data_IF_412841496584
#
_entry.id   IF_412841496584
#
_cell.length_a   1.000
_cell.length_b   1.000
_cell.length_c   1.000
_cell.angle_alpha   90.00
_cell.angle_beta   90.00
_cell.angle_gamma   90.00
#
_symmetry.space_group_name_H-M   'P 1'
#
loop_
_entity.id
_entity.type
_entity.pdbx_description
1 polymer ?
2 non-polymer ?
3 non-polymer ?
#
# COMPACT_ATOMS: atom_id res chain seq x y z
N UNK A 1 10.71 20.14 0.51
CA UNK A 1 11.64 21.30 0.43
C UNK A 1 12.70 21.20 1.53
N UNK A 2 12.31 20.70 2.66
CA UNK A 2 13.29 20.58 3.78
C UNK A 2 13.94 19.20 3.78
N UNK A 3 15.22 19.17 3.51
CA UNK A 3 15.92 17.86 3.48
C UNK A 3 15.65 17.08 4.77
N UNK A 4 15.70 17.76 5.88
CA UNK A 4 15.44 17.06 7.16
C UNK A 4 14.12 16.31 7.11
N UNK A 5 13.11 16.97 6.63
CA UNK A 5 11.79 16.30 6.55
C UNK A 5 11.84 15.13 5.60
N UNK A 6 12.88 15.08 4.80
CA UNK A 6 13.00 13.96 3.83
C UNK A 6 13.42 12.70 4.57
N UNK A 7 14.17 12.87 5.63
CA UNK A 7 14.61 11.70 6.41
C UNK A 7 13.41 10.87 6.85
N UNK A 8 12.33 11.55 7.16
CA UNK A 8 11.12 10.81 7.60
C UNK A 8 10.67 9.84 6.52
N UNK A 9 11.13 10.06 5.32
CA UNK A 9 10.74 9.16 4.22
C UNK A 9 11.57 7.89 4.25
N UNK A 10 12.86 8.04 4.38
CA UNK A 10 13.73 6.85 4.42
C UNK A 10 13.41 6.00 5.64
N UNK A 11 13.32 6.63 6.78
CA UNK A 11 13.00 5.87 8.02
C UNK A 11 11.65 5.17 7.89
N UNK A 12 10.67 5.91 7.45
CA UNK A 12 9.32 5.30 7.31
C UNK A 12 9.36 4.18 6.28
N UNK A 13 9.82 4.50 5.10
CA UNK A 13 9.88 3.46 4.06
C UNK A 13 10.73 2.30 4.52
N UNK A 14 11.83 2.59 5.18
CA UNK A 14 12.70 1.50 5.67
C UNK A 14 11.85 0.45 6.37
N UNK A 15 10.99 0.90 7.25
CA UNK A 15 10.13 -0.06 7.98
C UNK A 15 9.34 -0.89 6.98
N UNK A 16 8.85 -0.24 5.96
CA UNK A 16 8.06 -0.97 4.94
C UNK A 16 8.94 -1.98 4.21
N UNK A 17 10.07 -2.29 4.81
CA UNK A 17 10.99 -3.27 4.18
C UNK A 17 11.44 -2.77 2.82
N UNK A 18 11.81 -1.52 2.76
CA UNK A 18 12.27 -0.95 1.48
C UNK A 18 13.37 0.09 1.71
N UNK A 19 14.60 -0.35 1.61
CA UNK A 19 15.73 0.59 1.83
C UNK A 19 16.07 1.31 0.53
N UNK A 20 16.72 2.43 0.65
CA UNK A 20 17.11 3.19 -0.57
C UNK A 20 18.48 3.81 -0.41
N UNK A 21 19.46 3.20 -1.02
CA UNK A 21 20.84 3.74 -0.92
C UNK A 21 20.85 5.24 -1.16
N UNK A 22 19.78 5.74 -1.70
CA UNK A 22 19.71 7.21 -1.97
C UNK A 22 19.51 7.98 -0.67
N UNK A 23 20.50 8.74 -0.30
CA UNK A 23 20.37 9.53 0.95
C UNK A 23 19.10 10.36 0.94
N UNK A 24 18.71 10.81 2.11
CA UNK A 24 17.47 11.63 2.18
C UNK A 24 17.65 12.93 1.40
N UNK A 25 18.78 13.55 1.58
CA UNK A 25 19.02 14.82 0.86
C UNK A 25 18.92 14.62 -0.65
N UNK A 26 19.32 13.46 -1.09
CA UNK A 26 19.25 13.19 -2.54
C UNK A 26 17.80 13.12 -3.01
N UNK A 27 17.02 12.31 -2.33
CA UNK A 27 15.60 12.19 -2.71
C UNK A 27 14.92 13.55 -2.68
N UNK A 28 15.33 14.37 -1.74
CA UNK A 28 14.71 15.71 -1.64
C UNK A 28 14.95 16.50 -2.92
N UNK A 29 16.17 16.51 -3.38
CA UNK A 29 16.48 17.25 -4.62
C UNK A 29 15.79 16.60 -5.81
N UNK A 30 15.68 15.30 -5.77
CA UNK A 30 15.01 14.60 -6.90
C UNK A 30 13.50 14.73 -6.79
N UNK A 31 13.01 14.63 -5.59
CA UNK A 31 11.55 14.75 -5.38
C UNK A 31 11.03 16.11 -5.82
N UNK A 32 11.68 17.14 -5.36
CA UNK A 32 11.23 18.49 -5.75
C UNK A 32 11.45 18.74 -7.24
N UNK A 33 12.56 18.28 -7.73
CA UNK A 33 12.86 18.47 -9.17
C UNK A 33 12.07 17.50 -10.06
N UNK A 34 11.38 16.56 -9.45
CA UNK A 34 10.61 15.62 -10.26
C UNK A 34 9.25 16.18 -10.43
N UNK A 35 8.86 16.86 -9.43
CA UNK A 35 7.56 17.50 -9.41
C UNK A 35 7.61 18.82 -10.16
N UNK A 36 8.79 19.39 -10.23
CA UNK A 36 8.94 20.68 -10.95
C UNK A 36 8.98 20.41 -12.44
N UNK A 37 9.74 19.42 -12.81
CA UNK A 37 9.85 19.09 -14.25
C UNK A 37 8.49 18.69 -14.80
N UNK A 38 7.73 17.96 -14.01
CA UNK A 38 6.40 17.53 -14.48
C UNK A 38 5.31 18.46 -13.92
N UNK A 39 4.16 18.43 -14.56
CA UNK A 39 3.03 19.27 -14.14
C UNK A 39 2.61 18.97 -12.70
N UNK A 40 3.09 19.76 -11.79
CA UNK A 40 2.74 19.53 -10.36
C UNK A 40 3.34 18.23 -9.85
N UNK A 41 2.99 17.15 -10.50
CA UNK A 41 3.53 15.83 -10.08
C UNK A 41 2.70 14.70 -10.70
N UNK A 42 2.16 14.95 -11.86
CA UNK A 42 1.34 13.90 -12.52
C UNK A 42 2.21 13.03 -13.39
N UNK A 43 2.39 11.80 -12.97
CA UNK A 43 3.23 10.87 -13.74
C UNK A 43 2.43 9.64 -14.16
N UNK A 44 2.94 8.96 -15.15
CA UNK A 44 2.24 7.74 -15.65
C UNK A 44 2.91 6.46 -15.18
N UNK A 45 2.25 5.37 -15.42
CA UNK A 45 2.82 4.07 -15.01
C UNK A 45 4.21 3.89 -15.62
N UNK A 46 4.29 4.07 -16.91
CA UNK A 46 5.61 3.92 -17.57
C UNK A 46 6.68 4.67 -16.80
N UNK A 47 6.28 5.72 -16.16
CA UNK A 47 7.25 6.52 -15.38
C UNK A 47 7.33 5.99 -13.95
N UNK A 48 6.20 5.75 -13.37
CA UNK A 48 6.22 5.24 -11.98
C UNK A 48 7.09 4.00 -11.88
N UNK A 49 6.82 3.04 -12.72
CA UNK A 49 7.62 1.79 -12.71
C UNK A 49 9.11 2.11 -12.66
N UNK A 50 9.55 2.94 -13.56
CA UNK A 50 10.99 3.29 -13.55
C UNK A 50 11.43 3.72 -12.16
N UNK A 51 10.77 4.71 -11.64
CA UNK A 51 11.13 5.19 -10.29
C UNK A 51 11.01 4.07 -9.28
N UNK A 52 10.00 3.26 -9.45
CA UNK A 52 9.80 2.13 -8.53
C UNK A 52 10.97 1.15 -8.63
N UNK A 53 11.28 0.76 -9.82
CA UNK A 53 12.40 -0.19 -10.01
C UNK A 53 13.74 0.47 -9.75
N UNK A 54 13.78 1.77 -9.86
CA UNK A 54 15.06 2.50 -9.62
C UNK A 54 15.27 2.75 -8.13
N UNK A 55 14.19 2.81 -7.40
CA UNK A 55 14.31 3.06 -5.93
C UNK A 55 14.23 1.77 -5.14
N UNK A 56 13.30 0.91 -5.52
CA UNK A 56 13.13 -0.39 -4.80
C UNK A 56 13.24 -1.57 -5.77
N UNK A 57 14.46 -2.00 -6.03
CA UNK A 57 14.71 -3.12 -6.94
C UNK A 57 14.14 -4.41 -6.36
N UNK A 58 14.87 -5.03 -5.48
CA UNK A 58 14.37 -6.29 -4.88
C UNK A 58 13.05 -6.04 -4.16
N UNK A 59 11.97 -6.17 -4.90
CA UNK A 59 10.64 -5.94 -4.29
C UNK A 59 9.54 -6.25 -5.27
N UNK A 60 9.93 -6.78 -6.41
CA UNK A 60 8.93 -7.12 -7.45
C UNK A 60 7.98 -5.93 -7.69
N UNK A 61 8.29 -5.13 -8.68
CA UNK A 61 7.45 -3.97 -8.99
C UNK A 61 6.05 -4.41 -9.43
N UNK A 62 5.64 -5.52 -8.90
CA UNK A 62 4.32 -6.07 -9.23
C UNK A 62 3.78 -6.69 -7.98
N UNK A 63 4.29 -6.20 -6.87
CA UNK A 63 3.88 -6.71 -5.57
C UNK A 63 3.10 -5.66 -4.78
N UNK A 64 3.70 -5.17 -3.72
CA UNK A 64 3.00 -4.15 -2.88
C UNK A 64 2.78 -2.82 -3.62
N UNK A 65 3.72 -1.93 -3.49
CA UNK A 65 3.60 -0.60 -4.15
C UNK A 65 2.87 -0.66 -5.49
N UNK A 66 3.25 -1.54 -6.38
CA UNK A 66 2.52 -1.60 -7.66
C UNK A 66 1.03 -1.64 -7.42
N UNK A 67 0.61 -2.53 -6.55
CA UNK A 67 -0.83 -2.63 -6.25
C UNK A 67 -1.35 -1.33 -5.67
N UNK A 68 -0.53 -0.69 -4.88
CA UNK A 68 -0.98 0.59 -4.29
C UNK A 68 -1.16 1.66 -5.38
N UNK A 69 -0.14 1.84 -6.16
CA UNK A 69 -0.21 2.85 -7.25
C UNK A 69 -1.40 2.59 -8.16
N UNK A 70 -1.69 1.34 -8.36
CA UNK A 70 -2.84 1.01 -9.24
C UNK A 70 -4.16 1.18 -8.50
N UNK A 71 -4.09 1.24 -7.19
CA UNK A 71 -5.32 1.40 -6.41
C UNK A 71 -5.77 2.87 -6.35
N UNK A 72 -4.82 3.77 -6.36
CA UNK A 72 -5.22 5.19 -6.30
C UNK A 72 -6.31 5.47 -7.32
N UNK A 73 -6.17 4.83 -8.45
CA UNK A 73 -7.17 5.00 -9.54
C UNK A 73 -6.58 4.49 -10.85
N UNK A 74 -5.88 5.35 -11.53
CA UNK A 74 -5.27 4.93 -12.82
C UNK A 74 -6.25 4.09 -13.64
N UNK A 75 -7.36 4.68 -13.99
CA UNK A 75 -8.37 3.92 -14.80
C UNK A 75 -7.75 3.52 -16.14
N UNK A 76 -8.09 4.25 -17.17
CA UNK A 76 -7.53 3.91 -18.50
C UNK A 76 -6.12 4.48 -18.64
N UNK A 77 -5.24 4.04 -17.78
CA UNK A 77 -3.84 4.53 -17.83
C UNK A 77 -3.76 5.96 -17.30
N UNK A 78 -3.98 6.92 -18.17
CA UNK A 78 -3.91 8.35 -17.73
C UNK A 78 -2.75 8.57 -16.77
N UNK A 79 -2.89 9.56 -15.92
CA UNK A 79 -1.81 9.86 -14.94
C UNK A 79 -2.41 10.21 -13.59
N UNK A 80 -1.62 10.01 -12.56
CA UNK A 80 -2.12 10.32 -11.19
C UNK A 80 -1.06 11.11 -10.41
N UNK A 81 -1.52 11.82 -9.42
CA UNK A 81 -0.56 12.63 -8.61
C UNK A 81 0.50 11.75 -7.97
N UNK A 82 1.71 12.23 -7.96
CA UNK A 82 2.81 11.44 -7.35
C UNK A 82 2.90 11.74 -5.87
N UNK A 83 2.62 12.97 -5.52
CA UNK A 83 2.67 13.35 -4.09
C UNK A 83 1.63 12.58 -3.31
N UNK A 84 0.39 12.80 -3.65
CA UNK A 84 -0.69 12.09 -2.95
C UNK A 84 -0.43 10.60 -2.97
N UNK A 85 0.18 10.15 -4.05
CA UNK A 85 0.48 8.71 -4.15
C UNK A 85 1.52 8.33 -3.12
N UNK A 86 2.61 9.07 -3.11
CA UNK A 86 3.68 8.77 -2.13
C UNK A 86 3.08 8.66 -0.74
N UNK A 87 2.17 9.55 -0.43
CA UNK A 87 1.55 9.50 0.91
C UNK A 87 0.86 8.17 1.11
N UNK A 88 0.17 7.72 0.09
CA UNK A 88 -0.55 6.43 0.21
C UNK A 88 0.45 5.29 0.41
N UNK A 89 1.64 5.49 -0.07
CA UNK A 89 2.67 4.44 0.09
C UNK A 89 3.25 4.48 1.50
N UNK A 90 3.32 5.66 2.05
CA UNK A 90 3.87 5.80 3.42
C UNK A 90 2.76 5.68 4.47
N UNK A 91 1.60 6.19 4.14
CA UNK A 91 0.47 6.12 5.09
C UNK A 91 0.02 4.68 5.29
N UNK A 92 0.98 3.79 5.40
CA UNK A 92 0.64 2.36 5.59
C UNK A 92 1.57 1.71 6.59
N UNK A 93 2.44 2.49 7.17
CA UNK A 93 3.38 1.94 8.17
C UNK A 93 3.89 3.02 9.11
N UNK A 94 3.48 4.23 8.86
CA UNK A 94 3.93 5.35 9.72
C UNK A 94 3.12 5.41 11.00
N UNK A 95 2.60 6.57 11.30
CA UNK A 95 1.78 6.70 12.54
C UNK A 95 1.87 8.13 13.09
N UNK A 96 2.06 9.07 12.20
CA UNK A 96 2.16 10.48 12.65
C UNK A 96 0.78 11.11 12.80
N UNK A 97 0.10 11.26 11.70
CA UNK A 97 -1.25 11.86 11.76
C UNK A 97 -2.21 10.95 12.52
N UNK A 98 -3.29 11.51 13.00
CA UNK A 98 -4.27 10.69 13.74
C UNK A 98 -5.08 9.80 12.80
N UNK A 99 -5.93 10.42 12.03
CA UNK A 99 -6.75 9.62 11.08
C UNK A 99 -5.90 8.58 10.36
N UNK A 100 -6.42 7.38 10.27
CA UNK A 100 -5.64 6.32 9.57
C UNK A 100 -6.49 5.07 9.39
N UNK A 101 -7.59 5.02 10.07
CA UNK A 101 -8.48 3.83 9.94
C UNK A 101 -9.33 3.90 8.67
N UNK A 102 -10.26 4.81 8.67
CA UNK A 102 -11.14 4.96 7.47
C UNK A 102 -10.33 5.37 6.24
N UNK A 103 -9.09 5.72 6.44
CA UNK A 103 -8.26 6.13 5.30
C UNK A 103 -7.80 4.91 4.50
N UNK A 104 -7.63 3.80 5.17
CA UNK A 104 -7.19 2.57 4.47
C UNK A 104 -8.20 2.13 3.42
N UNK A 105 -9.46 2.20 3.77
CA UNK A 105 -10.52 1.80 2.80
C UNK A 105 -10.21 2.27 1.40
N UNK A 106 -9.37 3.26 1.29
CA UNK A 106 -9.03 3.78 -0.06
C UNK A 106 -8.30 2.74 -0.89
N UNK A 107 -7.15 2.33 -0.44
CA UNK A 107 -6.40 1.31 -1.23
C UNK A 107 -7.09 -0.04 -1.08
N UNK A 108 -7.87 -0.17 -0.03
CA UNK A 108 -8.59 -1.43 0.20
C UNK A 108 -9.68 -1.60 -0.84
N UNK A 109 -10.18 -0.48 -1.33
CA UNK A 109 -11.25 -0.54 -2.35
C UNK A 109 -10.68 -0.24 -3.73
N UNK A 110 -9.91 -1.17 -4.23
CA UNK A 110 -9.29 -0.99 -5.57
C UNK A 110 -10.22 -0.25 -6.52
N UNK A 111 -11.38 -0.81 -6.76
CA UNK A 111 -12.34 -0.14 -7.67
C UNK A 111 -12.68 1.26 -7.14
N UNK A 112 -13.01 1.33 -5.89
CA UNK A 112 -13.35 2.66 -5.30
C UNK A 112 -14.86 2.92 -5.40
N UNK A 113 -15.61 2.32 -4.52
CA UNK A 113 -17.08 2.53 -4.55
C UNK A 113 -17.69 2.37 -3.17
N UNK A 114 -16.90 2.64 -2.16
CA UNK A 114 -17.42 2.51 -0.77
C UNK A 114 -17.88 1.08 -0.47
N UNK A 115 -17.28 0.12 -1.12
CA UNK A 115 -17.68 -1.28 -0.87
C UNK A 115 -16.53 -2.25 -1.09
N UNK A 116 -16.19 -2.98 -0.07
CA UNK A 116 -15.08 -3.96 -0.20
C UNK A 116 -15.62 -5.35 -0.51
N UNK A 117 -15.08 -5.94 -1.55
CA UNK A 117 -15.53 -7.31 -1.93
C UNK A 117 -14.36 -8.29 -1.96
N UNK A 118 -14.69 -9.55 -2.04
CA UNK A 118 -13.63 -10.59 -2.07
C UNK A 118 -12.49 -10.22 -3.01
N UNK A 119 -12.80 -10.09 -4.28
CA UNK A 119 -11.75 -9.73 -5.27
C UNK A 119 -10.80 -8.67 -4.72
N UNK A 120 -11.31 -7.51 -4.44
CA UNK A 120 -10.44 -6.44 -3.91
C UNK A 120 -9.51 -6.99 -2.82
N UNK A 121 -10.10 -7.46 -1.75
CA UNK A 121 -9.28 -8.01 -0.65
C UNK A 121 -8.26 -9.03 -1.18
N UNK A 122 -8.66 -9.81 -2.14
CA UNK A 122 -7.72 -10.82 -2.68
C UNK A 122 -6.50 -10.13 -3.28
N UNK A 123 -6.74 -9.00 -3.91
CA UNK A 123 -5.60 -8.25 -4.52
C UNK A 123 -4.61 -7.84 -3.45
N UNK A 124 -5.06 -7.02 -2.54
CA UNK A 124 -4.16 -6.56 -1.46
C UNK A 124 -3.33 -7.72 -0.92
N UNK A 125 -4.00 -8.70 -0.39
CA UNK A 125 -3.27 -9.87 0.17
C UNK A 125 -2.16 -10.33 -0.78
N UNK A 126 -2.55 -10.62 -2.00
CA UNK A 126 -1.53 -11.07 -2.99
C UNK A 126 -0.39 -10.06 -3.10
N UNK A 127 -0.74 -8.83 -3.34
CA UNK A 127 0.32 -7.78 -3.46
C UNK A 127 1.35 -7.94 -2.36
N UNK A 128 0.98 -7.62 -1.16
CA UNK A 128 1.96 -7.76 -0.04
C UNK A 128 2.78 -9.05 -0.16
N UNK A 129 2.09 -10.16 -0.14
CA UNK A 129 2.80 -11.46 -0.25
C UNK A 129 3.67 -11.49 -1.49
N UNK A 130 3.13 -11.08 -2.60
CA UNK A 130 3.94 -11.10 -3.83
C UNK A 130 5.29 -10.43 -3.58
N UNK A 131 5.27 -9.30 -2.90
CA UNK A 131 6.57 -8.62 -2.62
C UNK A 131 7.53 -9.60 -1.96
N UNK A 132 7.05 -10.26 -0.92
CA UNK A 132 7.94 -11.24 -0.22
C UNK A 132 8.60 -12.16 -1.23
N UNK A 133 9.87 -12.43 -1.04
CA UNK A 133 10.58 -13.33 -1.99
C UNK A 133 10.21 -14.80 -1.73
N UNK A 134 10.05 -15.58 -2.78
CA UNK A 134 9.70 -16.99 -2.65
C UNK A 134 10.63 -17.71 -1.68
N UNK A 135 11.87 -17.87 -2.07
CA UNK A 135 12.83 -18.56 -1.20
C UNK A 135 12.68 -18.10 0.24
N UNK A 136 12.07 -16.96 0.42
CA UNK A 136 11.87 -16.43 1.81
C UNK A 136 10.44 -16.64 2.27
N UNK A 137 9.52 -16.59 1.34
CA UNK A 137 8.09 -16.78 1.72
C UNK A 137 7.85 -18.19 2.20
N UNK A 138 8.88 -18.99 2.17
CA UNK A 138 8.73 -20.38 2.62
C UNK A 138 9.02 -20.50 4.11
N UNK A 139 9.91 -19.68 4.58
CA UNK A 139 10.24 -19.71 6.02
C UNK A 139 8.99 -19.63 6.87
N UNK A 140 8.20 -18.62 6.62
CA UNK A 140 6.95 -18.47 7.41
C UNK A 140 6.22 -19.82 7.49
N UNK A 141 5.47 -20.01 8.57
CA UNK A 141 4.71 -21.25 8.76
C UNK A 141 3.74 -21.52 7.60
N UNK A 142 3.50 -22.78 7.36
CA UNK A 142 2.57 -23.14 6.26
C UNK A 142 1.12 -22.89 6.67
N UNK A 143 0.20 -23.62 6.07
CA UNK A 143 -1.24 -23.43 6.42
C UNK A 143 -1.56 -21.96 6.60
N UNK A 144 -0.75 -21.14 6.00
CA UNK A 144 -0.94 -19.67 6.09
C UNK A 144 0.09 -18.97 5.22
N UNK A 145 0.47 -19.62 4.15
CA UNK A 145 1.47 -19.04 3.23
C UNK A 145 0.86 -18.68 1.86
N UNK A 146 -0.38 -19.02 1.67
CA UNK A 146 -1.03 -18.70 0.35
C UNK A 146 -1.97 -17.49 0.49
N UNK A 147 -2.02 -16.66 -0.54
CA UNK A 147 -2.88 -15.47 -0.52
C UNK A 147 -4.32 -15.86 -0.24
N UNK A 148 -4.73 -17.00 -0.74
CA UNK A 148 -6.12 -17.44 -0.52
C UNK A 148 -6.24 -18.08 0.86
N UNK A 149 -5.13 -18.54 1.38
CA UNK A 149 -5.15 -19.18 2.71
C UNK A 149 -5.44 -18.14 3.78
N UNK A 150 -4.97 -16.94 3.55
CA UNK A 150 -5.22 -15.87 4.53
C UNK A 150 -6.50 -15.13 4.23
N UNK A 151 -6.79 -14.94 2.97
CA UNK A 151 -8.03 -14.23 2.61
C UNK A 151 -9.19 -14.80 3.42
N UNK A 152 -9.02 -16.04 3.81
CA UNK A 152 -10.08 -16.70 4.59
C UNK A 152 -10.03 -16.24 6.04
N UNK A 153 -8.87 -15.81 6.47
CA UNK A 153 -8.75 -15.35 7.88
C UNK A 153 -9.34 -13.95 8.03
N UNK A 154 -8.97 -13.08 7.13
CA UNK A 154 -9.49 -11.69 7.20
C UNK A 154 -10.99 -11.67 6.89
N UNK A 155 -11.33 -12.03 5.69
CA UNK A 155 -12.76 -12.05 5.30
C UNK A 155 -13.57 -12.94 6.22
N UNK A 156 -12.99 -14.03 6.62
CA UNK A 156 -13.72 -14.96 7.53
C UNK A 156 -13.91 -14.33 8.90
N UNK A 157 -13.06 -13.40 9.25
CA UNK A 157 -13.21 -12.76 10.57
C UNK A 157 -14.53 -12.01 10.67
N UNK A 158 -14.70 -11.03 9.83
CA UNK A 158 -15.97 -10.26 9.86
C UNK A 158 -17.16 -11.20 9.70
N UNK A 159 -17.09 -12.06 8.71
CA UNK A 159 -18.22 -13.01 8.49
C UNK A 159 -19.40 -12.31 7.81
N UNK A 160 -19.58 -12.61 6.55
CA UNK A 160 -20.71 -11.97 5.81
C UNK A 160 -21.04 -12.76 4.55
N UNK A 161 -22.32 -12.93 4.30
CA UNK A 161 -22.75 -13.67 3.09
C UNK A 161 -23.87 -12.92 2.38
N UNK A 162 -24.73 -12.31 3.14
CA UNK A 162 -25.84 -11.55 2.53
C UNK A 162 -25.29 -10.23 2.05
N UNK A 163 -25.13 -9.31 2.96
CA UNK A 163 -24.60 -8.00 2.57
C UNK A 163 -23.08 -8.11 2.56
N UNK A 164 -22.62 -9.09 1.81
CA UNK A 164 -21.16 -9.34 1.68
C UNK A 164 -20.40 -8.14 1.10
N UNK A 165 -20.73 -6.97 1.58
CA UNK A 165 -20.05 -5.74 1.09
C UNK A 165 -19.73 -4.84 2.27
N UNK A 166 -18.47 -4.73 2.59
CA UNK A 166 -18.10 -3.87 3.73
C UNK A 166 -18.04 -2.41 3.32
N UNK A 167 -18.68 -1.58 4.09
CA UNK A 167 -18.69 -0.13 3.77
C UNK A 167 -17.63 0.60 4.58
N UNK A 168 -17.41 1.83 4.22
CA UNK A 168 -16.39 2.63 4.96
C UNK A 168 -16.84 2.88 6.39
N UNK A 169 -18.11 2.70 6.63
CA UNK A 169 -18.64 2.93 8.00
C UNK A 169 -18.30 1.76 8.92
N UNK A 170 -18.82 0.61 8.59
CA UNK A 170 -18.55 -0.59 9.42
C UNK A 170 -17.06 -0.90 9.43
N UNK A 171 -16.43 -0.71 8.31
CA UNK A 171 -14.99 -1.00 8.23
C UNK A 171 -14.28 -0.41 9.44
N UNK A 172 -14.88 0.60 10.00
CA UNK A 172 -14.28 1.25 11.18
C UNK A 172 -14.76 0.60 12.47
N UNK A 173 -15.98 0.12 12.44
CA UNK A 173 -16.53 -0.53 13.66
C UNK A 173 -16.07 -1.97 13.78
N UNK A 174 -16.34 -2.74 12.75
CA UNK A 174 -15.92 -4.17 12.79
C UNK A 174 -14.49 -4.27 13.30
N UNK A 175 -13.79 -3.16 13.26
CA UNK A 175 -12.39 -3.13 13.72
C UNK A 175 -12.30 -2.46 15.09
N UNK A 176 -13.24 -1.59 15.38
CA UNK A 176 -13.20 -0.90 16.69
C UNK A 176 -13.42 -1.88 17.83
N UNK A 177 -14.10 -2.95 17.54
CA UNK A 177 -14.35 -3.96 18.59
C UNK A 177 -13.29 -5.04 18.57
N UNK A 178 -13.46 -6.01 17.71
CA UNK A 178 -12.48 -7.10 17.60
C UNK A 178 -11.05 -6.55 17.60
N UNK A 179 -10.33 -6.83 18.64
CA UNK A 179 -8.93 -6.33 18.72
C UNK A 179 -7.96 -7.33 18.10
N UNK A 180 -8.43 -8.53 17.91
CA UNK A 180 -7.56 -9.56 17.31
C UNK A 180 -7.38 -9.32 15.82
N UNK A 181 -8.15 -8.40 15.29
CA UNK A 181 -8.04 -8.10 13.85
C UNK A 181 -6.83 -7.22 13.57
N UNK A 182 -6.57 -6.31 14.46
CA UNK A 182 -5.41 -5.41 14.27
C UNK A 182 -4.10 -6.21 14.26
N UNK A 183 -4.18 -7.46 14.60
CA UNK A 183 -2.96 -8.30 14.61
C UNK A 183 -2.58 -8.77 13.21
N UNK A 184 -3.55 -9.28 12.49
CA UNK A 184 -3.27 -9.77 11.11
C UNK A 184 -3.58 -8.71 10.06
N UNK A 185 -4.69 -8.03 10.23
CA UNK A 185 -5.05 -7.00 9.24
C UNK A 185 -3.84 -6.14 8.90
N UNK A 186 -2.84 -6.19 9.74
CA UNK A 186 -1.63 -5.38 9.48
C UNK A 186 -1.22 -5.47 8.01
N UNK A 187 -1.55 -4.46 7.25
CA UNK A 187 -1.18 -4.49 5.81
C UNK A 187 0.15 -3.77 5.58
N UNK A 188 1.22 -4.49 5.69
CA UNK A 188 2.55 -3.87 5.48
C UNK A 188 2.90 -3.83 4.00
X LIG B 1 -15.04 -2.10 -4.47
X LIG C 1 11.10 18.98 0.04
X LIG C 1 12.19 18.80 -0.48
X LIG C 1 10.09 17.84 0.15
X LIG C 1 10.81 16.50 -0.05
X LIG C 1 10.03 15.39 0.66
X LIG C 1 10.83 14.10 0.58
X LIG C 1 10.80 13.57 -0.86
X LIG C 1 10.93 12.06 -0.85
X LIG C 1 9.55 11.43 -1.09
X LIG C 1 9.68 9.91 -1.14
X LIG C 1 9.38 9.42 -2.56
X LIG C 1 9.23 7.90 -2.53
X LIG C 1 8.87 7.40 -3.93
X LIG C 1 8.97 5.87 -3.95
X LIG C 1 8.59 5.37 -5.34
X LIG C 1 9.63 17.86 1.12
X LIG C 1 9.32 17.95 -0.60
X LIG C 1 10.89 16.28 -1.11
X LIG C 1 11.81 16.56 0.37
X LIG C 1 9.87 15.66 1.68
X LIG C 1 9.08 15.27 0.16
X LIG C 1 11.85 14.28 0.88
X LIG C 1 10.39 13.36 1.24
X LIG C 1 9.88 13.86 -1.33
X LIG C 1 11.63 14.00 -1.42
X LIG C 1 11.61 11.74 -1.63
X LIG C 1 11.31 11.72 0.11
X LIG C 1 8.88 11.72 -0.29
X LIG C 1 9.16 11.79 -2.04
X LIG C 1 10.69 9.62 -0.86
X LIG C 1 8.99 9.46 -0.44
X LIG C 1 8.46 9.87 -2.90
X LIG C 1 10.19 9.70 -3.22
X LIG C 1 10.16 7.45 -2.22
X LIG C 1 8.45 7.62 -1.84
X LIG C 1 7.86 7.71 -4.17
X LIG C 1 9.55 7.83 -4.66
X LIG C 1 9.99 5.58 -3.74
X LIG C 1 8.32 5.46 -3.21
X LIG C 1 7.73 5.93 -5.71
X LIG C 1 8.32 4.33 -5.28
X LIG C 1 9.40 5.49 -6.03
#
# INVERSE_FOLDING_TARGET
GNSKSGALSKEILEELQLNTKFTEEELSSWYQSFLKECPSGRITRQEFQTIYSKFFPEADPKAYAQHVFRSFDANSDGTLDFKQYVIALHMTSAGKTNQKLEWAFSLYDVDGNGTISKNEVLEIVTAIFKMISPEDTKHLPEDENTPEKRAEKIWGFFGKKDDDKLTEKEFIEGTLANKEILRLIQFEPQKVKEKLKEKKL
CA CA
MYR C1 O2 C2 C3 C4 C5 C6 C7 C8 C9 C10 C11 C12 C13 C14 H21 H22 H31 H32 H41 H42 H51 H52 H61 H62 H71 H72 H81 H82 H91 H92 H101 H102 H111 H112 H121 H122 H131 H132 H141 H142 H143
#
